data_IF_725228342896
#
_entry.id   IF_725228342896
#
_cell.length_a   1.000
_cell.length_b   1.000
_cell.length_c   1.000
_cell.angle_alpha   90.00
_cell.angle_beta   90.00
_cell.angle_gamma   90.00
#
_symmetry.space_group_name_H-M   'P 1'
#
loop_
_entity.id
_entity.type
_entity.pdbx_description
1 polymer ?
#
# COMPACT_ATOMS: atom_id res chain seq x y z
N UNK A 1 -0.88 -8.05 2.71
CA UNK A 1 -0.09 -8.83 2.77
C UNK A 1 -0.52 -9.92 1.86
N UNK A 2 -0.38 -10.48 0.65
CA UNK A 2 -1.02 -11.63 0.16
C UNK A 2 -0.23 -12.83 0.34
N UNK A 3 -0.92 -14.26 0.60
CA UNK A 3 -0.72 -15.35 0.87
C UNK A 3 -0.68 -16.07 -0.39
N UNK A 4 0.52 -16.69 -0.75
CA UNK A 4 0.48 -18.01 -1.83
C UNK A 4 -0.19 -19.03 -1.82
N UNK A 5 -0.91 -19.93 -2.45
CA UNK A 5 -1.55 -21.20 -2.12
C UNK A 5 -0.52 -22.03 -3.43
N UNK A 6 0.00 -23.06 -2.61
CA UNK A 6 0.95 -24.25 -3.35
C UNK A 6 0.36 -24.58 -4.73
N UNK A 7 0.88 -25.20 -5.51
CA UNK A 7 1.27 -25.95 -6.90
C UNK A 7 2.17 -27.24 -6.89
N UNK A 8 2.07 -28.43 -6.46
CA UNK A 8 2.56 -29.26 -6.46
C UNK A 8 3.05 -29.40 -7.96
N UNK A 9 4.36 -29.44 -8.22
CA UNK A 9 4.81 -29.83 -9.72
C UNK A 9 6.27 -30.00 -9.82
N UNK A 10 7.29 -30.68 -9.83
CA UNK A 10 8.23 -30.73 -9.95
C UNK A 10 8.89 -30.40 -11.36
N UNK A 11 9.79 -28.98 -11.28
CA UNK A 11 10.45 -28.54 -12.30
C UNK A 11 11.60 -28.22 -12.01
N UNK A 12 12.59 -28.96 -12.91
CA UNK A 12 14.12 -28.74 -13.13
C UNK A 12 14.91 -27.24 -12.78
N UNK A 13 16.01 -27.37 -12.21
CA UNK A 13 16.38 -26.36 -11.77
C UNK A 13 16.58 -25.34 -13.08
N UNK A 14 16.30 -24.28 -12.92
CA UNK A 14 16.30 -23.01 -14.11
C UNK A 14 17.49 -22.43 -13.67
N UNK A 15 18.58 -21.64 -13.85
CA UNK A 15 19.00 -20.54 -13.65
C UNK A 15 18.21 -19.37 -12.70
N UNK A 16 17.23 -19.26 -13.26
CA UNK A 16 16.04 -18.01 -12.90
C UNK A 16 15.74 -18.17 -11.23
N UNK A 17 15.53 -19.83 -10.63
CA UNK A 17 15.15 -20.35 -9.53
C UNK A 17 16.48 -19.81 -8.48
N UNK A 18 17.34 -19.40 -9.10
CA UNK A 18 18.24 -19.31 -8.20
C UNK A 18 18.71 -17.16 -7.73
N UNK A 19 17.74 -16.60 -8.08
CA UNK A 19 17.81 -15.30 -8.02
C UNK A 19 16.24 -14.99 -6.71
N UNK A 20 15.37 -16.36 -6.64
CA UNK A 20 14.34 -16.12 -6.19
C UNK A 20 14.38 -16.90 -4.87
N UNK A 21 15.39 -17.87 -4.80
CA UNK A 21 16.07 -18.21 -3.75
C UNK A 21 16.64 -17.77 -2.52
N UNK A 22 16.30 -16.76 -1.62
CA UNK A 22 16.99 -15.96 -1.09
C UNK A 22 16.80 -17.10 0.62
N UNK A 23 18.01 -17.10 1.20
CA UNK A 23 18.21 -17.71 2.66
C UNK A 23 18.12 -16.68 3.55
N UNK A 24 16.79 -16.76 4.13
CA UNK A 24 16.12 -16.25 5.42
C UNK A 24 16.80 -16.97 6.88
N UNK A 25 18.05 -15.52 7.36
CA UNK A 25 18.34 -16.29 8.81
C UNK A 25 17.59 -15.16 9.39
N UNK A 26 17.05 -15.93 10.33
CA UNK A 26 16.25 -15.45 11.79
C UNK A 26 16.48 -16.04 13.04
N UNK A 27 17.42 -14.94 14.12
CA UNK A 27 18.04 -15.60 15.51
C UNK A 27 19.16 -16.62 14.53
N UNK A 28 19.89 -16.72 14.11
CA UNK A 28 20.74 -17.74 13.43
C UNK A 28 20.13 -19.26 12.84
N UNK A 29 18.83 -18.87 12.61
CA UNK A 29 18.37 -20.24 12.16
C UNK A 29 18.30 -19.89 10.35
N UNK A 30 18.89 -20.83 9.96
CA UNK A 30 18.36 -20.41 8.43
C UNK A 30 17.15 -21.36 7.87
N UNK A 31 16.47 -20.44 7.32
CA UNK A 31 15.37 -20.88 6.37
C UNK A 31 14.93 -20.87 5.07
N UNK A 32 15.04 -21.85 4.28
CA UNK A 32 14.58 -22.06 2.94
C UNK A 32 13.33 -21.53 3.01
N UNK A 33 12.94 -20.29 2.51
CA UNK A 33 11.20 -20.02 2.27
C UNK A 33 10.73 -20.99 0.93
N UNK A 34 9.97 -22.02 0.79
CA UNK A 34 9.37 -22.79 -0.19
C UNK A 34 8.19 -22.05 -1.00
N UNK A 35 8.17 -21.02 -0.70
CA UNK A 35 6.94 -20.00 -1.22
C UNK A 35 7.24 -18.30 -0.97
N UNK A 36 6.98 -18.14 -2.67
CA UNK A 36 6.81 -16.43 -2.44
C UNK A 36 8.60 -15.92 -2.89
N UNK A 37 8.31 -14.36 -2.57
CA UNK A 37 10.02 -14.32 -2.60
C UNK A 37 10.53 -13.71 -1.01
N UNK A 38 11.48 -13.92 -0.34
CA UNK A 38 11.58 -12.88 0.90
C UNK A 38 11.59 -11.98 1.18
N UNK A 39 10.71 -11.34 2.05
CA UNK A 39 10.74 -9.79 2.41
C UNK A 39 12.02 -9.35 2.56
N UNK A 40 11.80 -7.98 1.99
CA UNK A 40 13.51 -7.07 2.05
C UNK A 40 14.12 -7.51 0.84
N UNK A 41 13.91 -8.64 0.06
CA UNK A 41 14.93 -8.76 -1.29
C UNK A 41 14.95 -7.95 -2.32
N UNK A 42 15.63 -7.18 -2.89
CA UNK A 42 15.87 -6.31 -3.89
C UNK A 42 15.62 -6.06 -5.23
N UNK A 43 14.99 -7.74 -5.76
CA UNK A 43 13.82 -8.00 -6.66
C UNK A 43 11.99 -8.21 -6.24
N UNK A 44 12.13 -8.38 -5.08
CA UNK A 44 11.17 -9.28 -4.71
C UNK A 44 9.53 -7.91 -4.94
N UNK A 45 9.63 -6.68 -4.92
CA UNK A 45 8.85 -5.64 -5.73
C UNK A 45 8.79 -5.59 -6.52
N UNK A 46 10.04 -5.84 -7.35
CA UNK A 46 9.89 -5.89 -9.18
C UNK A 46 8.73 -6.85 -9.66
N UNK A 47 9.79 -8.37 -8.92
CA UNK A 47 8.38 -9.38 -8.99
C UNK A 47 6.96 -9.18 -8.64
N UNK A 48 6.74 -8.72 -7.67
CA UNK A 48 5.82 -8.85 -7.33
C UNK A 48 4.73 -7.80 -8.38
N UNK A 49 4.99 -6.39 -8.32
CA UNK A 49 4.88 -5.35 -9.71
C UNK A 49 4.33 -6.44 -11.26
N UNK A 50 5.41 -7.03 -10.98
CA UNK A 50 5.25 -8.09 -12.60
C UNK A 50 4.02 -8.73 -12.93
N UNK A 51 3.89 -9.34 -11.47
CA UNK A 51 2.52 -10.37 -11.04
C UNK A 51 1.55 -9.73 -10.54
N UNK A 52 1.00 -8.70 -10.30
CA UNK A 52 0.34 -8.06 -10.07
C UNK A 52 -0.67 -7.23 -11.43
N UNK A 53 0.48 -6.81 -12.23
CA UNK A 53 0.11 -6.76 -13.38
C UNK A 53 -1.14 -6.67 -14.27
N UNK A 54 -1.40 -8.53 -14.19
CA UNK A 54 -2.05 -9.12 -14.04
C UNK A 54 -3.61 -8.48 -14.23
N UNK A 55 -3.68 -8.06 -12.52
CA UNK A 55 -4.88 -6.67 -12.11
C UNK A 55 -5.18 -6.03 -13.05
N UNK A 56 -3.86 -4.61 -13.10
CA UNK A 56 -3.76 -3.88 -14.15
C UNK A 56 -4.60 -4.42 -15.56
N UNK A 57 -4.12 -5.07 -16.53
CA UNK A 57 -4.23 -5.34 -17.38
C UNK A 57 -5.91 -6.04 -17.60
N UNK A 58 -6.20 -7.15 -16.61
CA UNK A 58 -7.61 -6.94 -16.67
C UNK A 58 -8.54 -5.94 -16.22
N UNK A 59 -7.90 -5.05 -15.48
CA UNK A 59 -9.02 -4.14 -15.41
C UNK A 59 -9.09 -3.01 -16.40
N UNK A 60 -7.88 -2.82 -17.30
CA UNK A 60 -7.57 -2.31 -19.00
C UNK A 60 -8.53 -2.97 -19.92
N UNK A 61 -8.38 -4.25 -20.01
CA UNK A 61 -8.31 -4.72 -21.17
C UNK A 61 -10.48 -6.08 -20.79
N UNK A 62 -10.16 -6.63 -20.19
CA UNK A 62 -10.74 -8.02 -19.98
C UNK A 62 -12.26 -7.18 -19.01
N UNK A 63 -11.58 -5.86 -18.29
CA UNK A 63 -12.68 -5.90 -17.44
C UNK A 63 -12.93 -4.64 -17.33
N UNK A 64 -12.91 -3.76 -18.39
CA UNK A 64 -12.95 -2.73 -19.22
C UNK A 64 -14.89 -2.32 -19.72
N UNK A 65 -15.85 -3.41 -19.40
CA UNK A 65 -17.03 -3.60 -19.95
C UNK A 65 -17.55 -3.21 -18.20
N UNK A 66 -17.15 -4.30 -17.31
CA UNK A 66 -17.02 -4.17 -15.87
C UNK A 66 -16.71 -2.82 -15.23
N UNK A 67 -15.81 -2.03 -15.77
CA UNK A 67 -15.30 -0.61 -15.21
C UNK A 67 -16.09 0.39 -15.89
N UNK A 68 -16.66 0.09 -16.65
CA UNK A 68 -17.78 1.53 -17.15
C UNK A 68 -19.25 0.79 -16.80
N UNK A 69 -19.77 0.20 -16.55
CA UNK A 69 -20.84 -0.34 -16.05
C UNK A 69 -21.03 -0.06 -14.88
N UNK A 70 -19.91 -0.08 -13.95
CA UNK A 70 -20.11 0.58 -12.56
C UNK A 70 -19.16 1.74 -12.24
N UNK A 71 -18.82 2.69 -13.13
CA UNK A 71 -18.31 3.75 -12.89
C UNK A 71 -16.73 3.19 -11.82
N UNK A 72 -16.27 2.73 -12.31
CA UNK A 72 -15.03 2.02 -11.61
C UNK A 72 -13.93 1.94 -12.20
N UNK A 73 -12.92 2.91 -10.97
CA UNK A 73 -11.34 3.09 -11.00
C UNK A 73 -10.53 2.58 -10.46
N UNK A 74 -9.57 1.97 -10.45
CA UNK A 74 -8.16 1.02 -10.26
C UNK A 74 -7.55 1.50 -9.98
N UNK A 75 -7.44 2.00 -8.69
CA UNK A 75 -5.82 2.72 -8.07
C UNK A 75 -5.20 1.93 -7.74
N UNK A 76 -3.22 1.07 -7.67
CA UNK A 76 -2.75 0.45 -7.13
C UNK A 76 -1.52 1.12 -7.02
N UNK A 77 -1.15 1.01 -5.66
CA UNK A 77 0.55 1.20 -5.27
C UNK A 77 0.66 -0.50 -4.55
N UNK A 78 1.41 -1.12 -5.24
CA UNK A 78 2.60 -2.03 -5.14
C UNK A 78 1.08 -2.94 -4.61
N UNK A 79 1.28 -3.78 -3.25
CA UNK A 79 -0.17 -4.48 -2.80
C UNK A 79 -1.13 -3.51 -2.55
N UNK A 80 -1.19 -2.65 -2.23
CA UNK A 80 -2.30 -1.93 -1.71
C UNK A 80 -3.31 -0.98 -2.83
N UNK A 81 -4.45 -1.14 -2.71
CA UNK A 81 -5.18 -1.38 -3.84
C UNK A 81 -6.25 -0.64 -3.30
N UNK A 82 -7.15 0.67 -4.24
CA UNK A 82 -8.29 1.68 -4.03
C UNK A 82 -9.25 1.07 -5.13
N UNK A 83 -10.48 0.85 -5.59
CA UNK A 83 -11.51 0.80 -6.50
C UNK A 83 -12.58 1.53 -5.95
N UNK A 84 -12.68 2.79 -6.40
CA UNK A 84 -13.57 3.83 -6.65
C UNK A 84 -14.47 3.53 -7.62
N UNK A 85 -15.71 3.58 -7.11
CA UNK A 85 -17.09 2.80 -7.68
C UNK A 85 -18.25 3.57 -7.69
N UNK A 86 -18.97 3.83 -8.72
CA UNK A 86 -20.14 4.81 -8.62
C UNK A 86 -21.21 4.09 -8.60
N UNK A 87 -21.23 3.08 -8.05
CA UNK A 87 -22.46 1.86 -8.33
C UNK A 87 -21.71 0.50 -8.03
N UNK A 88 -22.77 -0.45 -6.94
CA UNK A 88 -22.60 -1.86 -6.86
C UNK A 88 -21.61 -2.05 -6.33
N UNK A 89 -20.61 -1.60 -5.37
CA UNK A 89 -19.42 -2.10 -4.99
C UNK A 89 -19.11 -3.78 -4.29
N UNK A 90 -20.43 -3.91 -3.82
CA UNK A 90 -19.74 -5.74 -3.96
C UNK A 90 -19.85 -6.23 -5.25
N UNK A 91 -20.53 -6.01 -6.40
CA UNK A 91 -20.01 -6.87 -7.54
C UNK A 91 -18.77 -6.45 -7.80
N UNK A 92 -18.47 -5.12 -7.59
CA UNK A 92 -16.86 -5.17 -8.26
C UNK A 92 -16.27 -6.36 -7.36
N UNK A 93 -16.30 -6.15 -5.43
CA UNK A 93 -15.66 -6.77 -4.83
C UNK A 93 -15.48 -8.21 -5.21
N UNK A 94 -16.59 -8.90 -5.32
CA UNK A 94 -16.78 -10.41 -5.92
C UNK A 94 -15.78 -10.63 -7.07
N UNK A 95 -15.90 -9.39 -8.04
CA UNK A 95 -15.12 -9.74 -9.32
C UNK A 95 -13.60 -9.66 -8.84
N UNK A 96 -13.31 -8.83 -8.01
CA UNK A 96 -11.40 -8.67 -7.54
C UNK A 96 -11.46 -9.79 -6.87
N UNK A 97 -12.27 -10.97 -5.95
CA UNK A 97 -12.02 -11.66 -5.53
C UNK A 97 -11.61 -13.16 -6.86
N UNK A 98 -12.90 -13.37 -7.39
CA UNK A 98 -12.44 -14.09 -8.68
C UNK A 98 -11.03 -14.25 -9.67
N UNK A 99 -10.73 -12.97 -9.28
CA UNK A 99 -9.45 -12.18 -10.07
C UNK A 99 -8.37 -12.60 -9.59
N UNK A 100 -8.08 -12.59 -8.27
CA UNK A 100 -7.12 -12.68 -7.15
C UNK A 100 -7.18 -14.74 -6.74
N UNK A 101 -8.14 -15.56 -6.67
CA UNK A 101 -8.37 -16.62 -6.97
C UNK A 101 -7.30 -17.20 -8.11
N UNK A 102 -7.70 -16.89 -9.10
CA UNK A 102 -7.02 -17.37 -11.08
C UNK A 102 -5.63 -17.08 -10.56
N UNK A 103 -5.03 -15.63 -9.71
CA UNK A 103 -3.50 -15.44 -9.45
C UNK A 103 -3.19 -16.09 -8.19
N UNK A 104 -4.06 -16.85 -7.53
CA UNK A 104 -4.01 -17.79 -6.31
C UNK A 104 -3.14 -16.99 -5.23
N UNK A 105 -4.00 -15.70 -5.56
CA UNK A 105 -3.96 -14.71 -4.19
C UNK A 105 -5.14 -14.45 -3.59
N UNK A 106 -5.06 -14.21 -2.24
CA UNK A 106 -6.23 -14.11 -1.41
C UNK A 106 -6.56 -12.30 -0.81
N UNK A 107 -7.74 -11.75 -0.60
CA UNK A 107 -8.09 -11.35 0.18
C UNK A 107 -7.91 -11.02 1.45
N UNK A 108 -6.61 -10.03 1.92
CA UNK A 108 -7.04 -10.02 3.74
C UNK A 108 -8.07 -9.11 3.92
N UNK A 109 -9.12 -10.65 4.07
CA UNK A 109 -10.45 -9.75 5.14
C UNK A 109 -10.45 -8.97 5.96
N UNK A 110 -9.17 -8.62 6.84
CA UNK A 110 -8.91 -8.06 8.27
C UNK A 110 -8.79 -6.78 7.81
N UNK A 111 -8.37 -6.09 6.24
CA UNK A 111 -7.98 -5.04 5.74
C UNK A 111 -8.67 -4.62 4.90
N UNK A 112 -9.56 -5.59 4.04
CA UNK A 112 -10.51 -4.86 2.89
C UNK A 112 -12.01 -5.12 3.38
N UNK A 113 -12.34 -3.77 2.45
CA UNK A 113 -14.01 -3.40 3.49
C UNK A 113 -14.44 -2.50 2.16
N UNK A 114 -15.70 -2.42 2.39
CA UNK A 114 -16.58 -1.66 1.31
C UNK A 114 -16.75 -0.21 2.20
N UNK A 115 -16.21 0.82 1.68
CA UNK A 115 -16.94 2.16 2.21
C UNK A 115 -16.82 3.06 1.36
N UNK A 116 -17.74 4.23 2.34
CA UNK A 116 -18.30 5.53 1.40
C UNK A 116 -16.98 6.75 1.63
N UNK A 117 -16.93 7.48 0.48
CA UNK A 117 -15.80 8.67 0.53
C UNK A 117 -16.66 9.52 1.63
N UNK A 118 -17.86 9.63 1.99
CA UNK A 118 -18.30 10.47 3.27
C UNK A 118 -17.48 9.99 4.81
N UNK A 119 -17.38 8.38 5.02
CA UNK A 119 -17.03 7.61 6.00
C UNK A 119 -15.50 7.86 5.46
N UNK A 120 -14.68 8.32 4.37
CA UNK A 120 -13.25 8.07 4.42
C UNK A 120 -12.68 6.49 4.23
N UNK A 121 -11.29 7.13 4.20
CA UNK A 121 -10.74 5.60 4.10
C UNK A 121 -9.14 5.96 3.73
N UNK A 122 -8.16 5.48 4.31
CA UNK A 122 -6.77 5.45 4.51
C UNK A 122 -6.05 4.96 3.16
N UNK A 123 -5.70 5.32 2.45
CA UNK A 123 -4.72 4.94 1.57
C UNK A 123 -3.34 6.07 1.23
N UNK A 124 -2.39 4.74 1.17
CA UNK A 124 -0.37 5.50 0.81
C UNK A 124 -0.55 6.31 2.27
N UNK A 125 -0.94 6.26 3.49
CA UNK A 125 -0.49 7.09 4.25
C UNK A 125 -1.74 8.44 4.45
N UNK A 126 -2.60 8.74 3.66
CA UNK A 126 -3.41 9.85 3.91
C UNK A 126 -4.94 8.98 3.91
N UNK A 127 -5.44 9.90 4.77
CA UNK A 127 -7.03 10.09 4.83
C UNK A 127 -7.96 10.95 4.09
N UNK A 128 -8.68 10.04 2.72
CA UNK A 128 -9.75 10.66 2.40
C UNK A 128 -10.86 10.90 2.47
N UNK A 129 -11.51 11.90 2.51
CA UNK A 129 -13.11 11.83 3.03
C UNK A 129 -13.46 13.01 2.27
N UNK A 130 -15.20 12.79 1.87
CA UNK A 130 -15.69 14.26 0.99
C UNK A 130 -16.47 15.26 2.56
N UNK A 131 -15.93 16.52 2.33
CA UNK A 131 -16.63 17.57 3.23
C UNK A 131 -17.17 18.25 2.35
N UNK A 132 -18.53 18.85 2.91
CA UNK A 132 -19.31 20.43 2.29
C UNK A 132 -18.63 21.25 3.14
N UNK A 133 -18.20 22.63 1.74
CA UNK A 133 -17.69 23.77 1.96
C UNK A 133 -18.52 24.65 1.86
N UNK A 134 -19.05 25.26 2.81
CA UNK A 134 -20.28 26.08 2.88
C UNK A 134 -19.97 27.18 1.91
N UNK A 135 -18.40 27.68 2.04
CA UNK A 135 -18.06 29.17 1.08
C UNK A 135 -18.56 28.58 -0.06
N UNK A 136 -18.26 27.39 -0.37
CA UNK A 136 -18.29 26.96 -2.07
C UNK A 136 -19.25 26.43 -2.60
N UNK A 137 -20.43 26.46 -1.54
CA UNK A 137 -21.74 25.74 -1.81
C UNK A 137 -21.87 24.45 -2.36
N UNK A 138 -20.81 23.39 -2.37
CA UNK A 138 -20.00 22.05 -2.85
C UNK A 138 -19.80 20.86 -1.89
N UNK A 139 -19.41 19.98 -2.58
CA UNK A 139 -19.00 18.97 -1.51
C UNK A 139 -17.59 18.61 -2.30
N UNK A 140 -16.28 18.50 -1.72
CA UNK A 140 -15.32 18.51 -1.90
C UNK A 140 -14.47 17.44 -1.55
N UNK A 141 -13.82 16.42 -2.07
CA UNK A 141 -12.37 15.76 -1.96
C UNK A 141 -11.68 16.38 -0.99
N UNK A 142 -11.18 15.48 -0.08
CA UNK A 142 -9.65 16.37 0.84
C UNK A 142 -9.20 14.97 1.02
N UNK A 143 -7.56 15.45 1.09
CA UNK A 143 -7.24 14.53 1.77
C UNK A 143 -6.08 15.25 3.00
N UNK A 144 -6.21 14.51 4.04
CA UNK A 144 -4.70 14.72 5.04
C UNK A 144 -4.07 13.46 5.30
N UNK A 145 -2.74 14.07 6.12
CA UNK A 145 -1.72 12.82 6.48
C UNK A 145 -2.66 11.95 8.07
N UNK A 146 -3.22 10.43 7.45
CA UNK A 146 -3.62 9.48 7.98
C UNK A 146 -2.72 9.64 9.51
N UNK A 147 -4.26 9.03 10.31
CA UNK A 147 -3.78 9.20 12.16
C UNK A 147 -2.70 8.49 12.06
N UNK A 148 -2.85 7.02 11.50
CA UNK A 148 -1.46 6.45 11.37
C UNK A 148 -0.14 6.68 10.93
N UNK A 149 -0.05 7.34 10.13
CA UNK A 149 0.81 8.45 9.59
C UNK A 149 1.63 9.29 10.64
N UNK A 150 0.51 10.42 11.39
CA UNK A 150 1.20 10.88 12.06
C UNK A 150 1.68 11.03 13.35
N UNK A 151 1.08 9.24 13.82
CA UNK A 151 1.12 8.58 15.14
C UNK A 151 2.92 8.09 14.65
N UNK A 152 3.08 7.39 13.39
CA UNK A 152 4.63 6.90 13.16
C UNK A 152 5.24 8.28 13.12
N UNK A 153 4.96 9.18 12.21
CA UNK A 153 6.03 10.53 12.50
C UNK A 153 6.62 11.13 14.16
N UNK A 154 5.15 11.26 15.46
CA UNK A 154 5.58 11.35 16.09
C UNK A 154 6.57 10.37 17.20
N UNK A 155 5.95 9.26 16.50
CA UNK A 155 6.95 7.83 17.19
C UNK A 155 8.40 8.19 17.10
N UNK A 156 8.93 8.22 15.32
CA UNK A 156 10.41 8.60 15.32
C UNK A 156 10.67 9.51 15.50
N UNK A 157 10.15 10.73 15.41
CA UNK A 157 10.54 12.17 16.67
C UNK A 157 11.17 11.78 17.65
N UNK A 158 10.06 11.48 18.35
CA UNK A 158 10.66 11.19 19.96
C UNK A 158 11.77 9.67 20.22
N UNK A 159 11.69 9.53 19.02
CA UNK A 159 13.23 8.31 19.67
C UNK A 159 14.42 8.74 18.82
N UNK A 160 14.55 10.01 18.09
CA UNK A 160 15.45 10.78 17.79
C UNK A 160 15.86 11.66 19.09
N UNK A 161 14.47 11.93 20.06
CA UNK A 161 14.64 13.15 20.90
C UNK A 161 15.30 12.50 21.98
N UNK A 162 15.68 10.97 22.06
CA UNK A 162 15.63 10.51 23.44
C UNK A 162 16.72 10.35 24.07
N UNK A 163 16.80 10.90 25.21
CA UNK A 163 17.66 10.78 26.34
C UNK A 163 18.93 10.54 25.73
N UNK A 164 18.84 9.11 25.54
CA UNK A 164 20.51 8.93 25.47
C UNK A 164 20.93 8.76 24.00
N UNK A 165 19.98 9.36 23.22
CA UNK A 165 20.70 10.05 21.70
C UNK A 165 20.96 11.31 22.04
N UNK A 166 20.66 12.43 23.15
CA UNK A 166 20.64 14.03 22.89
C UNK A 166 22.02 13.55 23.99
N UNK A 167 22.32 12.88 24.63
CA UNK A 167 23.39 12.65 25.52
C UNK A 167 24.70 12.50 24.71
N UNK A 168 24.64 11.84 23.95
CA UNK A 168 25.85 11.19 22.72
C UNK A 168 26.04 12.50 21.80
N UNK A 169 24.98 13.11 21.38
CA UNK A 169 25.77 13.96 20.21
C UNK A 169 24.29 14.66 20.09
N UNK A 170 24.11 15.91 20.45
CA UNK A 170 23.19 17.19 20.50
C UNK A 170 22.80 17.08 18.64
N UNK A 171 23.97 17.82 18.69
CA UNK A 171 24.37 18.53 16.75
C UNK A 171 23.53 17.64 15.66
N UNK A 172 23.83 16.39 15.73
CA UNK A 172 23.93 14.96 14.88
C UNK A 172 21.93 14.87 15.19
N UNK A 173 21.57 14.69 16.60
CA UNK A 173 20.08 14.50 16.76
C UNK A 173 19.27 15.88 15.90
N UNK A 174 19.65 16.78 16.13
CA UNK A 174 18.84 18.25 15.50
C UNK A 174 19.11 17.81 13.94
N UNK A 175 20.04 17.52 13.39
CA UNK A 175 20.83 17.18 12.04
C UNK A 175 19.48 15.87 11.42
N UNK A 176 19.03 14.82 11.95
CA UNK A 176 18.55 13.92 12.21
C UNK A 176 16.85 14.70 12.17
N UNK A 177 16.92 14.87 13.22
CA UNK A 177 15.35 15.35 13.08
C UNK A 177 15.04 16.58 12.02
N UNK A 178 16.06 17.35 11.60
CA UNK A 178 15.75 18.30 10.20
C UNK A 178 15.48 17.15 8.95
N UNK A 179 16.43 16.64 8.87
CA UNK A 179 15.71 15.14 8.04
C UNK A 179 14.36 15.16 8.12
N UNK A 180 14.12 14.20 9.01
CA UNK A 180 12.86 13.73 9.45
C UNK A 180 11.67 14.81 8.91
N UNK A 181 11.29 16.26 9.63
CA UNK A 181 10.65 17.15 9.25
C UNK A 181 10.62 17.58 8.01
N UNK A 182 11.40 17.47 7.32
CA UNK A 182 11.54 18.22 5.85
C UNK A 182 11.17 16.90 5.16
N UNK A 183 11.55 15.46 5.34
CA UNK A 183 11.08 14.53 4.47
C UNK A 183 9.16 14.20 4.51
N UNK A 184 9.29 14.26 5.98
CA UNK A 184 7.81 14.75 6.43
C UNK A 184 6.94 15.48 5.62
N UNK A 185 7.50 16.98 5.56
CA UNK A 185 6.87 18.11 5.30
C UNK A 185 6.61 18.12 3.37
N UNK A 186 7.49 17.33 2.84
CA UNK A 186 7.66 17.03 1.64
C UNK A 186 6.62 16.05 1.15
N UNK A 187 6.80 14.78 2.08
CA UNK A 187 5.45 14.24 1.70
C UNK A 187 3.97 14.83 2.29
N UNK A 188 3.94 15.58 2.83
CA UNK A 188 2.63 16.24 2.95
C UNK A 188 2.20 17.20 2.35
N UNK A 189 3.33 17.87 1.35
CA UNK A 189 2.72 18.98 0.96
C UNK A 189 1.55 18.81 0.06
N UNK A 190 1.47 17.76 -1.14
CA UNK A 190 0.07 17.73 -1.63
C UNK A 190 -1.02 18.11 -0.67
N UNK A 191 -1.37 17.06 0.25
CA UNK A 191 -2.24 17.57 1.03
C UNK A 191 -2.65 19.31 1.54
N UNK A 192 -1.67 20.39 1.55
CA UNK A 192 -2.03 21.75 1.61
C UNK A 192 -2.33 22.10 0.73
N UNK A 193 -2.25 21.71 -0.46
CA UNK A 193 -2.97 22.65 -1.70
C UNK A 193 -4.26 22.59 -1.87
N UNK A 194 -5.01 21.11 -1.39
CA UNK A 194 -6.49 20.90 -1.50
C UNK A 194 -6.67 21.85 0.07
N UNK A 195 -6.42 22.18 0.53
CA UNK A 195 -7.11 23.03 1.78
C UNK A 195 -7.07 24.69 1.83
N UNK A 196 -6.56 25.50 0.75
CA UNK A 196 -6.03 26.72 0.55
C UNK A 196 -7.13 27.13 -0.71
N UNK A 197 -8.14 25.95 -1.51
CA UNK A 197 -8.71 26.60 -2.20
C UNK A 197 -10.32 26.26 -2.05
#
# INVERSE_FOLDING_TARGET
MFQWKERKGQLSPSPHRRIVRTVVVYEGETTYPTLGTPQGGFISPLLANIYLNEIDRFWEEEGKFTAKKYDAHLIRWADDMVILAGSNPEAIMAIMRKLLEKLKLSLNEGKSRITTVKEGFDFIGFHFFRRYITRKGKDVVIFQPSKKAVRNFREKAKQVLNRKNLAINEEEAVKRLNYLITGWTNYCAPSKVNNRE
#
